data_IF_227071150144
#
_entry.id   IF_227071150144
#
_cell.length_a   1.000
_cell.length_b   1.000
_cell.length_c   1.000
_cell.angle_alpha   90.00
_cell.angle_beta   90.00
_cell.angle_gamma   90.00
#
_symmetry.space_group_name_H-M   'P 1'
#
loop_
_entity.id
_entity.type
_entity.pdbx_description
1 polymer ?
#
# COMPACT_ATOMS: atom_id res chain seq x y z
N UNK A 1 6.89 30.02 11.96
CA UNK A 1 7.20 28.76 11.63
C UNK A 1 7.65 28.23 11.11
N UNK A 2 8.69 26.93 11.83
CA UNK A 2 10.21 26.20 11.41
C UNK A 2 9.74 25.31 10.18
N UNK A 3 9.94 25.64 8.90
CA UNK A 3 9.88 24.96 7.66
C UNK A 3 10.14 23.34 8.34
N UNK A 4 9.11 22.55 8.29
CA UNK A 4 9.30 21.50 8.58
C UNK A 4 9.66 20.19 7.89
N UNK A 5 10.77 19.65 8.16
CA UNK A 5 11.44 18.84 7.00
C UNK A 5 11.66 17.52 7.63
N UNK A 6 10.78 16.61 7.02
CA UNK A 6 10.53 15.24 7.43
C UNK A 6 11.58 14.55 6.84
N UNK A 7 12.96 15.46 6.57
CA UNK A 7 13.17 14.12 5.62
C UNK A 7 14.42 13.37 6.81
N UNK A 8 14.39 11.98 6.51
CA UNK A 8 15.29 11.03 7.28
C UNK A 8 16.20 9.75 6.27
N UNK A 9 16.96 8.93 7.00
CA UNK A 9 17.77 8.12 6.53
C UNK A 9 16.91 7.70 5.18
N UNK A 10 15.43 6.77 5.62
CA UNK A 10 14.86 6.50 4.36
C UNK A 10 14.60 7.17 3.46
N UNK A 11 14.54 8.89 3.06
CA UNK A 11 14.18 9.32 1.99
C UNK A 11 15.55 9.54 0.94
N UNK A 12 16.76 9.56 2.17
CA UNK A 12 17.88 9.70 1.18
C UNK A 12 18.54 8.39 0.72
N UNK A 13 17.88 6.80 1.33
CA UNK A 13 18.07 5.55 0.98
C UNK A 13 17.16 5.33 -0.51
N UNK A 14 15.97 5.85 -0.27
CA UNK A 14 14.65 5.40 -1.50
C UNK A 14 15.42 6.89 -2.67
N UNK A 15 15.59 8.08 -2.37
CA UNK A 15 16.24 9.21 -3.27
C UNK A 15 14.88 9.97 -3.42
N UNK A 16 13.88 10.23 -2.26
CA UNK A 16 12.54 10.83 -1.98
C UNK A 16 13.18 12.17 -0.95
N UNK A 17 11.79 12.81 -1.11
CA UNK A 17 11.86 14.37 -0.61
C UNK A 17 11.46 14.34 1.14
N UNK A 18 10.37 12.97 1.06
CA UNK A 18 9.56 12.71 1.95
C UNK A 18 9.25 11.47 2.59
N UNK A 19 9.12 11.24 3.18
CA UNK A 19 8.73 9.74 3.69
C UNK A 19 7.18 9.32 3.48
N UNK A 20 6.92 9.45 2.55
CA UNK A 20 5.49 9.01 1.99
C UNK A 20 5.37 8.14 0.92
N UNK A 21 5.09 6.96 1.04
CA UNK A 21 4.93 5.86 -0.20
C UNK A 21 3.90 6.09 -0.73
N UNK A 22 3.45 5.72 -1.57
CA UNK A 22 1.91 5.07 -1.97
C UNK A 22 2.17 3.39 -2.25
N UNK A 23 1.01 3.18 -1.97
CA UNK A 23 1.23 1.73 -2.27
C UNK A 23 1.38 1.00 -3.92
N UNK A 24 1.86 -0.08 -3.81
CA UNK A 24 1.67 -0.74 -5.65
C UNK A 24 0.05 -1.41 -5.59
N UNK A 25 -0.67 -0.91 -5.63
CA UNK A 25 -2.00 -1.48 -5.70
C UNK A 25 -1.93 -2.33 -7.43
N UNK A 26 -2.21 -3.63 -7.74
CA UNK A 26 -2.68 -3.69 -8.74
C UNK A 26 -3.98 -3.69 -9.35
N UNK A 27 -3.62 -2.81 -11.08
CA UNK A 27 -4.32 -2.19 -11.82
C UNK A 27 -4.89 -0.29 -11.86
N UNK A 28 -4.58 0.09 -9.74
CA UNK A 28 -4.80 1.30 -9.68
C UNK A 28 -3.78 1.84 -9.67
N UNK A 29 -2.59 1.52 -9.26
CA UNK A 29 -1.02 2.23 -9.11
C UNK A 29 -0.37 2.62 -10.79
N UNK A 30 -0.86 2.84 -11.52
CA UNK A 30 -0.52 2.85 -13.02
C UNK A 30 0.63 4.31 -12.67
N UNK A 31 1.54 4.47 -14.22
CA UNK A 31 2.25 5.63 -14.25
C UNK A 31 1.70 6.43 -13.89
N UNK A 32 0.16 7.16 -13.89
CA UNK A 32 0.04 8.24 -13.52
C UNK A 32 0.41 8.75 -12.39
N UNK A 33 -0.35 7.84 -11.26
CA UNK A 33 -0.01 7.89 -9.84
C UNK A 33 1.16 7.95 -9.60
N UNK A 34 1.89 6.89 -10.34
CA UNK A 34 3.53 6.59 -9.82
C UNK A 34 4.42 7.45 -10.15
N UNK A 35 3.80 8.34 -10.89
CA UNK A 35 5.00 9.05 -11.43
C UNK A 35 4.40 10.30 -10.90
N UNK A 36 3.38 10.95 -10.57
CA UNK A 36 3.08 12.41 -9.94
C UNK A 36 3.34 12.15 -8.40
N UNK A 37 3.42 11.02 -7.86
CA UNK A 37 3.89 10.68 -6.05
C UNK A 37 5.50 10.92 -5.88
N UNK A 38 6.22 10.21 -7.21
CA UNK A 38 7.19 10.29 -7.09
C UNK A 38 8.01 12.13 -7.88
N UNK A 39 7.15 12.59 -8.47
CA UNK A 39 7.46 14.07 -8.70
C UNK A 39 7.08 14.95 -7.70
N UNK A 40 5.99 14.48 -7.10
CA UNK A 40 5.64 15.34 -5.46
C UNK A 40 6.95 15.51 -4.36
N UNK A 41 7.65 14.26 -4.42
CA UNK A 41 8.74 14.37 -3.43
C UNK A 41 8.53 13.15 -2.54
N UNK A 42 7.30 12.36 -2.73
CA UNK A 42 6.96 10.49 -2.27
C UNK A 42 7.93 9.86 -2.79
N UNK A 43 7.36 8.66 -2.65
CA UNK A 43 8.02 7.33 -3.74
C UNK A 43 7.13 7.02 -4.05
N UNK A 44 6.45 7.17 -5.03
CA UNK A 44 5.55 6.10 -5.82
C UNK A 44 6.54 4.58 -6.44
N UNK A 45 4.68 3.89 -6.51
CA UNK A 45 5.26 2.06 -6.66
C UNK A 45 4.15 1.76 -7.40
N UNK A 46 5.12 1.28 -8.53
CA UNK A 46 3.44 0.77 -9.62
C UNK A 46 3.02 -0.57 -9.16
N UNK A 47 1.98 -0.87 -8.99
CA UNK A 47 1.25 -1.87 -8.99
C UNK A 47 0.85 -3.15 -10.26
N UNK A 48 2.46 -3.98 -10.43
CA UNK A 48 2.38 -4.47 -11.63
C UNK A 48 2.03 -6.33 -11.26
N UNK A 49 1.23 -6.68 -10.10
CA UNK A 49 1.13 -8.45 -10.06
C UNK A 49 0.32 -8.95 -11.14
N UNK A 50 1.26 -9.92 -11.42
CA UNK A 50 0.49 -10.87 -12.74
C UNK A 50 0.22 -10.28 -13.90
N UNK A 51 0.61 -8.74 -14.38
CA UNK A 51 0.46 -8.29 -15.29
C UNK A 51 1.38 -8.85 -16.52
N UNK A 52 0.97 -8.41 -17.94
CA UNK A 52 2.20 -9.00 -19.16
C UNK A 52 3.34 -8.11 -18.90
N UNK A 53 4.19 -9.21 -19.14
CA UNK A 53 5.54 -7.95 -19.75
C UNK A 53 5.55 -7.00 -20.59
N UNK A 54 4.69 -6.73 -21.51
CA UNK A 54 4.77 -5.66 -22.11
C UNK A 54 3.90 -4.73 -21.49
N UNK A 55 2.66 -4.89 -20.76
CA UNK A 55 2.16 -3.55 -20.12
C UNK A 55 3.47 -3.33 -18.68
N UNK A 56 4.16 -4.25 -18.48
CA UNK A 56 5.20 -3.75 -16.93
C UNK A 56 5.92 -2.27 -18.13
N UNK A 57 6.68 -2.80 -18.89
CA UNK A 57 7.35 -2.59 -19.64
C UNK A 57 7.12 -1.20 -20.57
N UNK A 58 5.39 -0.49 -20.64
CA UNK A 58 4.88 0.23 -21.06
C UNK A 58 5.02 1.55 -19.85
N UNK A 59 4.66 0.63 -18.84
CA UNK A 59 4.39 1.62 -17.30
C UNK A 59 5.50 2.27 -16.88
N UNK A 60 6.41 1.11 -16.98
CA UNK A 60 8.12 1.67 -16.14
C UNK A 60 8.60 2.43 -17.30
N UNK A 61 8.09 2.60 -18.95
CA UNK A 61 8.65 3.96 -19.56
C UNK A 61 7.54 5.23 -19.73
N UNK A 62 6.42 5.02 -19.21
CA UNK A 62 5.38 6.06 -18.94
C UNK A 62 5.75 6.88 -17.37
N UNK A 63 6.13 6.17 -16.54
CA UNK A 63 6.72 6.90 -15.64
C UNK A 63 7.75 8.06 -15.64
N UNK A 64 8.67 7.02 -16.78
CA UNK A 64 10.19 8.13 -16.86
C UNK A 64 9.55 8.88 -18.00
N UNK A 65 8.75 8.98 -18.53
CA UNK A 65 7.96 10.14 -19.71
C UNK A 65 8.00 10.95 -18.66
N UNK A 66 7.34 11.00 -17.26
CA UNK A 66 6.75 12.21 -16.64
C UNK A 66 7.53 12.40 -15.52
N UNK A 67 8.64 11.81 -14.90
CA UNK A 67 9.35 12.11 -14.16
C UNK A 67 11.16 11.44 -14.06
N UNK A 68 11.44 12.04 -12.90
CA UNK A 68 13.87 11.86 -13.40
C UNK A 68 13.41 11.12 -12.13
N UNK A 69 12.24 11.37 -11.06
CA UNK A 69 12.35 10.48 -9.81
C UNK A 69 12.52 9.27 -9.40
N UNK A 70 13.05 8.66 -8.61
CA UNK A 70 13.03 7.00 -8.35
C UNK A 70 11.59 6.81 -8.15
N UNK A 71 11.01 5.42 -8.35
CA UNK A 71 10.09 4.70 -7.79
C UNK A 71 10.66 3.31 -7.93
N UNK A 72 9.36 2.51 -7.35
CA UNK A 72 10.06 1.05 -7.46
C UNK A 72 8.52 0.37 -8.49
N UNK A 73 8.64 -0.86 -8.61
CA UNK A 73 7.99 -1.59 -9.11
C UNK A 73 7.29 -2.77 -8.42
N UNK A 74 6.10 -3.20 -7.80
CA UNK A 74 5.49 -4.08 -7.06
C UNK A 74 5.19 -5.56 -7.72
N UNK A 75 5.87 -6.66 -7.18
CA UNK A 75 5.54 -7.72 -7.64
C UNK A 75 4.99 -9.01 -6.33
N UNK A 76 4.53 -9.62 -6.57
CA UNK A 76 3.84 -10.28 -5.48
C UNK A 76 4.07 -12.11 -5.88
N UNK A 77 5.59 -12.39 -5.40
CA UNK A 77 6.35 -13.88 -6.14
C UNK A 77 5.47 -15.09 -5.62
N UNK A 78 4.54 -15.13 -4.38
CA UNK A 78 4.01 -16.40 -3.95
C UNK A 78 2.68 -16.22 -4.77
N UNK A 79 2.00 -15.55 -5.20
CA UNK A 79 0.82 -15.21 -5.77
C UNK A 79 0.76 -15.10 -7.81
N UNK A 80 2.39 -15.69 -7.99
CA UNK A 80 2.69 -15.46 -9.40
C UNK A 80 2.99 -16.61 -9.87
N UNK A 81 2.43 -17.16 -11.03
CA UNK A 81 3.29 -18.67 -11.79
C UNK A 81 4.29 -17.98 -11.98
N UNK A 82 5.21 -19.15 -11.81
CA UNK A 82 6.85 -18.95 -11.99
C UNK A 82 7.42 -18.83 -13.19
N UNK A 83 6.87 -18.71 -14.52
CA UNK A 83 7.09 -18.22 -15.64
C UNK A 83 7.16 -17.12 -16.01
N UNK A 84 5.92 -16.82 -15.48
CA UNK A 84 5.51 -15.35 -15.43
C UNK A 84 6.37 -14.33 -14.68
N UNK A 85 6.33 -14.84 -13.15
CA UNK A 85 7.32 -14.33 -12.25
C UNK A 85 8.59 -14.13 -13.00
N UNK A 86 8.89 -15.12 -13.64
CA UNK A 86 10.35 -14.81 -14.14
C UNK A 86 10.51 -14.03 -15.29
N UNK A 87 9.32 -13.86 -16.27
CA UNK A 87 9.33 -12.82 -17.37
C UNK A 87 9.04 -11.34 -16.62
N UNK A 88 8.00 -11.12 -15.39
CA UNK A 88 7.85 -9.89 -15.03
C UNK A 88 9.27 -9.23 -14.20
N UNK A 89 10.09 -10.11 -13.60
CA UNK A 89 11.01 -9.87 -12.92
C UNK A 89 12.04 -9.11 -14.16
N UNK A 90 12.23 -10.15 -15.21
CA UNK A 90 13.42 -9.71 -16.40
C UNK A 90 12.98 -8.54 -17.01
N UNK A 91 11.74 -8.22 -17.40
CA UNK A 91 11.83 -6.46 -17.64
C UNK A 91 11.89 -5.63 -17.08
N UNK A 92 11.09 -5.88 -16.14
CA UNK A 92 11.88 -4.88 -14.51
C UNK A 92 13.15 -4.43 -14.36
N UNK A 93 14.32 -5.75 -14.72
CA UNK A 93 15.28 -5.20 -14.30
C UNK A 93 16.12 -4.86 -15.65
N UNK A 94 15.78 -5.72 -16.96
CA UNK A 94 16.13 -4.75 -17.92
C UNK A 94 16.17 -3.83 -18.51
N UNK A 95 15.31 -3.43 -17.54
CA UNK A 95 14.79 -1.35 -17.78
C UNK A 95 15.44 -1.12 -16.48
N UNK A 96 16.38 -1.94 -15.85
CA UNK A 96 16.91 -0.84 -14.87
C UNK A 96 16.33 -0.33 -13.78
N UNK A 97 14.73 -0.60 -13.47
CA UNK A 97 14.21 -0.29 -12.09
C UNK A 97 14.86 0.14 -10.89
N UNK A 98 14.58 1.38 -10.38
CA UNK A 98 15.59 1.72 -9.00
C UNK A 98 15.35 0.50 -7.66
N UNK A 99 13.88 0.14 -7.69
CA UNK A 99 13.07 -0.26 -6.68
C UNK A 99 12.52 -1.56 -7.09
N UNK A 100 12.54 -2.36 -6.44
CA UNK A 100 11.59 -3.70 -6.40
C UNK A 100 11.05 -3.67 -5.05
N UNK A 101 9.41 -3.94 -4.89
CA UNK A 101 8.62 -4.05 -3.92
C UNK A 101 8.31 -5.15 -4.17
N UNK A 102 8.22 -6.55 -2.99
CA UNK A 102 7.47 -7.53 -3.25
C UNK A 102 6.38 -7.67 -1.57
N UNK A 103 5.39 -8.65 -2.10
CA UNK A 103 4.48 -8.51 -0.80
C UNK A 103 4.07 -9.79 -0.54
N UNK A 104 3.76 -10.13 -0.05
CA UNK A 104 3.26 -11.94 0.55
C UNK A 104 4.00 -12.68 1.41
N UNK A 105 4.34 -13.68 0.80
CA UNK A 105 5.60 -14.65 1.44
C UNK A 105 7.12 -14.31 1.14
N UNK A 106 8.12 -14.46 1.84
CA UNK A 106 9.26 -14.25 1.13
C UNK A 106 9.60 -15.13 0.80
N UNK A 107 10.05 -15.05 -0.48
CA UNK A 107 10.95 -15.48 -1.90
C UNK A 107 12.30 -15.02 -1.67
N UNK A 108 13.13 -15.59 -1.32
CA UNK A 108 14.69 -15.37 -1.47
C UNK A 108 15.16 -15.38 -2.43
N UNK A 109 14.94 -15.98 -3.15
CA UNK A 109 15.44 -16.02 -4.78
C UNK A 109 15.04 -15.02 -5.35
N UNK A 110 13.57 -14.24 -5.31
CA UNK A 110 13.54 -13.20 -5.85
C UNK A 110 14.16 -12.02 -5.48
N UNK A 111 14.73 -11.87 -4.26
CA UNK A 111 14.78 -10.92 -3.49
C UNK A 111 16.24 -11.03 -3.86
N UNK A 112 17.09 -12.16 -4.05
CA UNK A 112 18.83 -12.00 -4.66
C UNK A 112 18.55 -11.65 -6.38
N UNK A 113 17.81 -12.22 -6.99
CA UNK A 113 18.01 -11.43 -8.11
C UNK A 113 17.81 -10.45 -8.23
N UNK A 114 16.75 -9.27 -7.48
CA UNK A 114 16.57 -7.87 -7.70
C UNK A 114 18.06 -7.61 -7.07
N UNK A 115 18.63 -8.03 -5.98
CA UNK A 115 20.05 -7.49 -5.27
C UNK A 115 20.51 -7.54 -5.95
N UNK A 116 20.94 -8.22 -7.14
CA UNK A 116 22.33 -8.76 -7.63
C UNK A 116 22.44 -8.16 -9.33
N UNK A 117 21.24 -7.45 -9.68
CA UNK A 117 20.88 -6.46 -10.80
C UNK A 117 21.29 -5.04 -9.93
N UNK A 118 21.42 -4.50 -8.84
CA UNK A 118 21.53 -3.53 -8.28
C UNK A 118 20.43 -2.54 -7.58
N UNK A 119 19.53 -3.50 -7.87
CA UNK A 119 17.56 -2.90 -7.10
C UNK A 119 17.79 -2.71 -5.46
N UNK A 120 17.24 -1.36 -4.95
CA UNK A 120 16.66 -1.57 -3.59
C UNK A 120 15.64 -2.58 -3.60
N UNK A 121 15.57 -3.45 -2.77
CA UNK A 121 14.23 -4.02 -2.67
C UNK A 121 13.39 -3.70 -1.33
N UNK A 122 12.13 -3.34 -1.34
CA UNK A 122 11.35 -3.21 -0.13
C UNK A 122 10.33 -4.27 -0.31
N UNK A 123 9.90 -5.03 0.70
CA UNK A 123 9.58 -6.01 1.12
C UNK A 123 8.26 -5.72 2.10
N UNK A 124 7.16 -6.00 1.66
CA UNK A 124 5.82 -5.68 2.39
C UNK A 124 5.53 -7.21 3.63
N UNK A 125 5.38 -7.00 4.79
CA UNK A 125 5.14 -8.04 6.07
C UNK A 125 3.95 -7.98 6.27
N UNK A 126 3.43 -8.80 7.04
CA UNK A 126 2.25 -8.65 7.85
C UNK A 126 2.72 -9.78 9.54
N UNK A 127 3.89 -10.16 9.51
CA UNK A 127 4.21 -10.61 10.92
C UNK A 127 5.77 -10.38 11.53
N UNK A 128 5.80 -10.10 12.72
CA UNK A 128 7.22 -10.17 12.99
C UNK A 128 8.45 -11.30 12.43
N UNK A 129 7.58 -12.54 12.31
CA UNK A 129 8.63 -13.53 11.64
C UNK A 129 9.24 -13.47 9.98
N UNK A 130 7.90 -13.09 9.20
CA UNK A 130 8.14 -12.50 8.31
C UNK A 130 9.18 -11.05 7.59
N UNK A 131 8.91 -10.25 8.92
CA UNK A 131 10.16 -8.91 8.88
C UNK A 131 11.17 -9.75 9.15
N UNK A 132 11.26 -10.63 9.91
CA UNK A 132 13.13 -11.35 10.02
C UNK A 132 13.09 -12.28 9.18
N UNK A 133 12.23 -12.96 8.28
CA UNK A 133 12.67 -13.88 7.21
C UNK A 133 12.99 -13.21 5.94
N UNK A 134 12.46 -11.22 5.92
CA UNK A 134 12.53 -10.55 4.63
C UNK A 134 13.89 -9.89 4.82
N UNK A 135 14.51 -9.44 5.80
CA UNK A 135 15.66 -9.45 6.16
C UNK A 135 16.68 -10.26 6.10
N UNK A 136 16.92 -11.48 6.64
CA UNK A 136 17.40 -12.39 6.48
C UNK A 136 17.74 -12.75 4.55
N UNK A 137 16.26 -12.39 3.94
CA UNK A 137 16.61 -12.80 2.57
C UNK A 137 17.45 -11.54 1.88
N UNK A 138 17.63 -10.42 2.32
CA UNK A 138 18.56 -9.30 1.97
C UNK A 138 17.78 -7.82 1.86
N UNK A 139 16.08 -7.56 2.30
CA UNK A 139 15.38 -6.68 1.95
C UNK A 139 16.17 -5.24 2.14
N UNK A 140 16.17 -4.25 1.56
CA UNK A 140 16.62 -2.76 2.80
C UNK A 140 15.96 -2.11 2.71
N UNK A 141 14.26 -2.18 2.70
CA UNK A 141 13.30 -1.91 3.64
C UNK A 141 12.02 -2.71 3.72
N UNK A 142 11.80 -2.46 5.02
CA UNK A 142 10.31 -3.39 5.38
C UNK A 142 9.03 -2.51 5.36
N UNK A 143 8.16 -2.84 4.68
CA UNK A 143 6.89 -2.14 4.68
C UNK A 143 5.97 -2.62 5.58
N UNK A 144 5.33 -2.74 6.83
CA UNK A 144 4.91 -2.96 8.32
C UNK A 144 3.56 -3.13 7.85
N UNK A 145 2.77 -3.71 7.39
CA UNK A 145 1.09 -4.00 7.39
C UNK A 145 0.39 -4.77 8.30
N UNK A 146 -0.15 -3.67 9.10
CA UNK A 146 -1.58 -3.73 10.00
C UNK A 146 -2.62 -4.33 9.64
N UNK A 147 -3.25 -4.96 10.47
CA UNK A 147 -4.49 -5.80 10.00
C UNK A 147 -5.77 -4.62 9.73
N UNK A 148 -5.41 -3.43 9.89
CA UNK A 148 -6.21 -2.51 9.43
C UNK A 148 -5.95 -2.23 7.92
N UNK A 149 -5.44 -2.33 7.00
CA UNK A 149 -4.69 -2.19 5.65
C UNK A 149 -6.09 -2.60 4.76
N UNK A 150 -6.15 -2.20 3.58
CA UNK A 150 -7.53 -2.31 2.46
C UNK A 150 -6.42 -2.99 1.55
N UNK A 151 -6.90 -4.19 0.72
CA UNK A 151 -6.42 -5.32 -0.38
C UNK A 151 -6.41 -6.03 0.35
N UNK A 152 -5.63 -6.71 0.15
CA UNK A 152 -4.68 -8.14 0.69
C UNK A 152 -3.98 -7.76 2.27
N UNK A 153 -4.47 -8.41 2.96
CA UNK A 153 -3.80 -7.98 4.80
C UNK A 153 -3.59 -9.32 4.81
N UNK A 154 -2.42 -9.86 5.02
CA UNK A 154 -1.24 -11.26 4.95
C UNK A 154 -1.24 -11.73 6.90
N UNK A 155 -1.24 -10.26 7.75
CA UNK A 155 -1.02 -10.66 9.14
C UNK A 155 -2.98 -10.56 9.95
N UNK A 156 -2.40 -10.39 10.71
CA UNK A 156 -3.79 -10.32 12.36
C UNK A 156 -3.03 -9.52 13.41
N UNK A 157 -2.10 -8.52 13.40
CA UNK A 157 -1.74 -7.66 14.10
C UNK A 157 -2.00 -5.87 13.93
N UNK A 158 -2.44 -5.31 14.85
CA UNK A 158 -2.68 -4.02 14.71
C UNK A 158 -1.58 -3.37 14.11
N UNK A 159 -1.48 -2.18 13.33
CA UNK A 159 -0.06 -1.57 13.03
C UNK A 159 0.12 -1.14 14.49
N UNK A 160 -0.26 -0.50 15.43
CA UNK A 160 0.59 0.36 16.51
C UNK A 160 1.28 -0.60 16.92
N UNK A 161 0.87 -2.45 17.19
CA UNK A 161 1.51 -3.46 17.68
C UNK A 161 2.65 -3.32 16.99
N UNK A 162 2.28 -3.96 15.79
CA UNK A 162 3.27 -5.08 14.93
C UNK A 162 4.54 -3.92 14.68
N UNK A 163 4.23 -2.11 14.45
CA UNK A 163 5.17 -1.71 13.92
C UNK A 163 5.90 -1.31 14.81
N UNK A 164 6.08 -1.67 16.43
CA UNK A 164 6.77 -1.34 17.46
C UNK A 164 7.47 -2.73 17.39
N UNK A 165 6.60 -3.47 17.40
CA UNK A 165 7.35 -4.79 17.66
C UNK A 165 8.16 -5.85 16.94
N UNK A 166 8.43 -4.73 15.15
CA UNK A 166 9.16 -4.98 14.45
C UNK A 166 10.63 -4.29 14.63
N UNK A 167 10.19 -2.58 14.99
CA UNK A 167 11.05 -1.80 15.34
C UNK A 167 12.15 -2.38 16.01
N UNK A 168 11.90 -3.15 17.00
CA UNK A 168 12.83 -3.84 18.42
C UNK A 168 13.58 -4.44 17.89
N UNK A 169 13.47 -5.50 16.61
CA UNK A 169 14.02 -6.65 16.26
C UNK A 169 14.99 -6.45 15.40
N UNK A 170 14.02 -5.96 13.94
CA UNK A 170 14.59 -5.96 12.12
C UNK A 170 16.30 -4.51 12.96
N UNK A 171 16.99 -4.51 11.90
CA UNK A 171 17.84 -3.10 12.07
C UNK A 171 18.08 -2.48 10.30
N UNK A 172 17.25 -2.63 9.16
CA UNK A 172 16.83 -2.80 8.32
C UNK A 172 15.55 -0.99 8.66
N UNK A 173 15.49 -0.19 7.89
CA UNK A 173 14.59 0.72 7.84
C UNK A 173 13.19 0.24 7.68
N UNK A 174 12.10 0.68 8.58
CA UNK A 174 11.05 -0.13 8.22
C UNK A 174 10.10 1.89 8.05
N UNK A 175 8.70 0.82 7.28
CA UNK A 175 7.91 2.01 7.15
C UNK A 175 6.67 1.09 7.13
N UNK A 176 5.42 2.57 8.22
CA UNK A 176 4.10 1.42 8.51
C UNK A 176 3.46 1.62 7.18
N UNK A 177 2.79 0.76 7.58
CA UNK A 177 1.22 0.41 6.42
C UNK A 177 0.20 -0.20 7.09
N UNK A 178 -1.25 0.66 6.68
CA UNK A 178 -2.51 -0.07 7.27
C UNK A 178 -2.74 0.87 8.55
N UNK A 179 -3.80 1.48 7.92
CA UNK A 179 -4.53 2.68 8.84
C UNK A 179 -3.15 4.47 8.60
N UNK A 180 -3.00 4.28 7.76
CA UNK A 180 -1.78 5.46 7.79
C UNK A 180 -2.53 6.22 6.68
N UNK A 181 -3.09 7.84 7.11
CA UNK A 181 -3.18 8.36 6.04
C UNK A 181 -2.73 10.02 5.94
N UNK A 182 -2.91 10.46 7.00
CA UNK A 182 -2.81 11.56 7.64
C UNK A 182 -1.62 12.28 8.44
N UNK A 183 -1.05 13.28 8.50
CA UNK A 183 0.18 13.67 9.20
C UNK A 183 0.38 13.36 10.48
N UNK A 184 -0.76 13.12 11.44
CA UNK A 184 -0.52 12.80 12.57
C UNK A 184 -0.32 11.09 12.76
N UNK A 185 -0.97 10.42 11.66
CA UNK A 185 -1.01 8.98 11.62
C UNK A 185 0.87 8.76 11.21
N UNK A 186 1.48 9.51 10.40
CA UNK A 186 2.90 9.99 10.35
C UNK A 186 3.84 9.98 11.12
N UNK A 187 3.05 10.66 12.05
CA UNK A 187 3.90 11.22 13.48
C UNK A 187 3.72 10.25 14.33
N UNK A 188 2.74 9.25 14.52
CA UNK A 188 2.80 8.23 15.25
C UNK A 188 3.44 7.34 15.18
N UNK A 189 3.88 7.05 13.53
CA UNK A 189 4.74 6.20 12.95
C UNK A 189 5.56 5.88 13.23
N UNK A 190 6.47 7.21 13.27
CA UNK A 190 7.84 7.69 13.54
C UNK A 190 7.68 7.29 15.27
N UNK A 191 7.29 7.65 15.91
CA UNK A 191 7.13 7.91 17.34
C UNK A 191 7.05 6.21 17.45
N UNK A 192 6.51 4.95 17.10
CA UNK A 192 6.54 3.81 17.01
C UNK A 192 7.85 3.48 16.74
N UNK A 193 9.05 4.15 15.88
CA UNK A 193 10.16 3.79 15.28
C UNK A 193 10.57 3.56 14.05
N UNK A 194 9.29 3.62 13.33
CA UNK A 194 8.91 4.05 11.50
C UNK A 194 9.58 4.81 10.95
N UNK A 195 10.19 4.70 10.11
CA UNK A 195 10.66 6.05 8.97
C UNK A 195 9.90 6.70 7.68
N UNK A 196 8.67 6.22 8.08
CA UNK A 196 7.70 7.07 6.91
C UNK A 196 6.50 6.21 7.06
N UNK A 197 5.48 6.62 6.25
CA UNK A 197 4.11 5.47 6.05
C UNK A 197 4.14 5.33 4.16
N UNK A 198 3.20 4.23 4.22
CA UNK A 198 2.78 3.91 3.29
C UNK A 198 1.58 3.69 2.89
N UNK A 199 1.01 4.41 2.14
CA UNK A 199 -0.61 4.26 1.89
C UNK A 199 -1.18 3.94 0.74
N UNK A 200 -1.97 3.35 0.95
CA UNK A 200 -3.19 2.78 -0.43
C UNK A 200 -4.55 3.53 0.00
N UNK A 201 -5.38 3.25 0.39
CA UNK A 201 -6.35 4.28 0.46
C UNK A 201 -6.86 5.51 0.15
N UNK A 202 -5.58 6.16 0.65
CA UNK A 202 -5.30 7.53 0.33
C UNK A 202 -5.08 8.36 -0.63
N UNK A 203 -3.78 7.48 -1.49
CA UNK A 203 -3.41 7.14 -2.96
C UNK A 203 -4.52 6.94 -3.89
N UNK A 204 -5.60 5.70 -3.29
CA UNK A 204 -6.24 5.33 -4.11
C UNK A 204 -7.39 6.48 -4.60
N UNK A 205 -7.96 7.29 -3.58
CA UNK A 205 -8.58 8.12 -3.58
C UNK A 205 -7.94 9.55 -3.63
N UNK A 206 -7.64 9.56 -4.95
CA UNK A 206 -6.61 10.52 -5.77
C UNK A 206 -7.18 10.68 -7.25
N UNK A 207 -6.67 11.83 -8.02
CA UNK A 207 -7.36 12.24 -9.45
C UNK A 207 -6.38 11.32 -9.94
N UNK A 208 -5.13 10.98 -10.16
CA UNK A 208 -4.06 10.08 -11.14
C UNK A 208 -4.50 8.52 -10.85
N UNK A 209 -5.05 8.35 -9.80
CA UNK A 209 -5.54 7.05 -9.30
C UNK A 209 -6.24 6.24 -10.76
N UNK A 210 -5.70 5.16 -11.15
CA UNK A 210 -6.35 4.48 -12.39
C UNK A 210 -8.23 3.80 -11.51
N UNK A 211 -8.10 3.54 -10.03
CA UNK A 211 -9.34 3.02 -9.69
C UNK A 211 -10.58 4.06 -10.55
N UNK A 212 -12.06 2.76 -10.62
CA UNK A 212 -13.56 3.52 -10.93
C UNK A 212 -13.55 4.53 -10.03
N UNK A 213 -14.26 5.92 -10.78
CA UNK A 213 -14.82 7.12 -10.41
C UNK A 213 -15.85 6.76 -9.16
N UNK A 214 -16.38 5.51 -9.37
CA UNK A 214 -17.21 5.02 -8.08
C UNK A 214 -16.52 4.12 -6.69
N UNK A 215 -15.65 3.97 -7.05
CA UNK A 215 -14.61 3.33 -6.00
C UNK A 215 -14.41 4.32 -5.40
N UNK A 216 -13.56 5.51 -6.15
CA UNK A 216 -13.14 6.75 -4.91
C UNK A 216 -14.16 7.08 -4.35
N UNK A 217 -15.06 7.56 -4.85
CA UNK A 217 -16.61 8.15 -4.15
C UNK A 217 -16.89 7.48 -2.69
N UNK A 218 -17.37 5.78 -3.46
CA UNK A 218 -17.41 5.42 -2.12
C UNK A 218 -16.40 5.16 -0.78
N UNK A 219 -15.35 5.37 -1.06
CA UNK A 219 -13.97 5.67 -0.48
C UNK A 219 -14.35 6.93 0.72
N UNK A 220 -14.73 7.96 -0.02
CA UNK A 220 -15.09 9.68 0.25
C UNK A 220 -16.25 9.10 1.23
N UNK A 221 -17.13 8.31 0.98
CA UNK A 221 -18.14 8.51 1.50
C UNK A 221 -18.27 7.13 3.00
N UNK A 222 -17.12 6.70 3.05
CA UNK A 222 -16.90 5.54 3.83
C UNK A 222 -16.59 6.19 5.70
N UNK A 223 -16.84 5.26 6.13
CA UNK A 223 -16.60 4.90 7.91
C UNK A 223 -15.68 3.99 7.80
N UNK A 224 -14.93 3.91 9.27
CA UNK A 224 -14.02 2.86 9.45
C UNK A 224 -14.48 1.31 9.45
N UNK A 225 -15.92 1.61 9.72
CA UNK A 225 -16.71 0.45 10.14
C UNK A 225 -17.33 0.09 9.22
N UNK A 226 -17.36 0.31 7.61
CA UNK A 226 -17.73 0.29 6.40
C UNK A 226 -17.14 -0.72 5.87
N UNK A 227 -15.99 -0.80 6.18
CA UNK A 227 -14.71 -1.37 5.81
C UNK A 227 -15.24 -3.06 6.54
N UNK A 228 -14.66 -4.47 5.67
CA UNK A 228 -14.94 -5.79 5.99
C UNK A 228 -13.67 -6.67 5.66
N UNK A 229 -13.59 -6.90 6.71
CA UNK A 229 -12.06 -8.29 6.19
C UNK A 229 -12.71 -9.43 6.00
N UNK A 230 -12.37 -10.16 5.19
CA UNK A 230 -13.24 -11.12 4.21
C UNK A 230 -11.88 -11.95 3.73
N UNK A 231 -11.97 -13.19 3.77
CA UNK A 231 -11.58 -13.97 2.32
C UNK A 231 -12.23 -14.80 0.91
N UNK A 232 -14.13 -13.86 0.76
CA UNK A 232 -14.64 -14.67 0.10
C UNK A 232 -14.21 -13.90 -1.27
N UNK A 233 -13.46 -12.95 -1.51
CA UNK A 233 -13.22 -12.00 -2.76
C UNK A 233 -11.70 -13.41 -3.22
N UNK A 234 -11.64 -14.60 -3.29
CA UNK A 234 -10.68 -15.57 -4.02
C UNK A 234 -10.30 -16.51 -5.13
N UNK A 235 -11.26 -15.78 -6.53
CA UNK A 235 -11.51 -16.50 -6.86
C UNK A 235 -10.32 -16.57 -8.24
N UNK A 236 -9.68 -15.53 -8.24
CA UNK A 236 -8.37 -15.39 -9.04
C UNK A 236 -6.80 -15.66 -8.15
N UNK A 237 -6.85 -15.81 -7.05
CA UNK A 237 -6.16 -15.67 -5.92
C UNK A 237 -5.62 -17.27 -4.96
N UNK A 238 -4.47 -16.89 -4.77
CA UNK A 238 -4.60 -18.48 -3.64
C UNK A 238 -5.33 -17.94 -2.31
N UNK A 239 -5.56 -19.90 -2.20
CA UNK A 239 -6.39 -19.53 -0.68
C UNK A 239 -5.94 -19.01 0.73
N UNK A 240 -6.90 -18.76 1.52
CA UNK A 240 -6.15 -18.27 2.71
C UNK A 240 -5.53 -17.15 2.42
N UNK A 241 -6.27 -16.23 1.54
CA UNK A 241 -5.52 -14.86 1.44
C UNK A 241 -6.37 -13.41 1.70
N UNK A 242 -7.28 -13.49 2.90
CA UNK A 242 -7.77 -12.51 3.26
C UNK A 242 -7.75 -11.08 2.87
N UNK A 243 -8.85 -10.31 2.53
CA UNK A 243 -8.33 -8.77 1.92
C UNK A 243 -9.65 -7.97 3.00
N UNK A 244 -9.18 -7.03 2.95
CA UNK A 244 -10.19 -5.57 3.64
C UNK A 244 -10.88 -4.74 2.20
N UNK A 245 -12.28 -4.84 2.28
CA UNK A 245 -12.78 -4.01 1.12
C UNK A 245 -14.14 -2.87 1.75
N UNK A 246 -14.25 -2.30 1.36
CA UNK A 246 -16.14 -1.64 1.95
C UNK A 246 -17.16 -2.82 1.35
N UNK A 247 -18.17 -2.50 2.33
CA UNK A 247 -19.18 -3.20 2.51
C UNK A 247 -19.87 -3.09 1.36
N UNK A 248 -20.04 -3.90 0.86
CA UNK A 248 -21.35 -4.42 -0.43
C UNK A 248 -22.43 -5.44 -0.12
N UNK A 249 -23.16 -5.89 -1.18
CA UNK A 249 -24.04 -6.66 -1.65
C UNK A 249 -23.33 -8.10 -1.17
N UNK A 250 -22.05 -8.17 -1.33
CA UNK A 250 -21.63 -10.31 -1.31
C UNK A 250 -20.83 -9.81 0.15
N UNK A 251 -20.37 -9.06 0.96
CA UNK A 251 -20.30 -9.32 2.09
C UNK A 251 -21.53 -9.06 2.95
N UNK A 252 -22.22 -8.83 2.88
CA UNK A 252 -23.87 -8.73 3.67
C UNK A 252 -24.46 -9.74 3.34
N UNK A 253 -24.21 -10.77 2.19
CA UNK A 253 -24.64 -11.80 1.97
C UNK A 253 -24.14 -13.03 2.60
N UNK A 254 -22.80 -12.38 3.35
CA UNK A 254 -21.87 -13.78 3.81
C UNK A 254 -22.56 -13.88 5.44
N UNK A 255 -23.25 -12.49 5.89
CA UNK A 255 -23.92 -12.37 7.20
C UNK A 255 -22.31 -12.41 8.43
N UNK A 256 -22.42 -13.44 9.43
CA UNK A 256 -20.97 -13.76 10.04
C UNK A 256 -20.19 -14.76 9.62
N UNK A 257 -20.51 -14.99 7.95
CA UNK A 257 -19.23 -15.95 7.85
C UNK A 257 -18.00 -15.02 6.86
N UNK A 258 -17.69 -14.21 7.63
CA UNK A 258 -16.76 -13.65 6.29
C UNK A 258 -15.42 -14.11 5.72
N UNK A 259 -15.09 -15.38 6.82
CA UNK A 259 -14.00 -16.30 6.27
C UNK A 259 -14.12 -17.66 6.37
N UNK A 260 -13.07 -18.50 6.03
CA UNK A 260 -13.26 -19.82 5.53
C UNK A 260 -13.82 -20.10 3.99
N UNK A 261 -13.93 -19.13 3.18
CA UNK A 261 -14.36 -18.82 1.38
C UNK A 261 -12.97 -19.79 1.04
N UNK A 262 -13.61 -20.90 0.25
CA UNK A 262 -12.30 -21.42 -0.64
C UNK A 262 -12.55 -21.42 -2.40
N UNK A 263 -11.31 -20.89 -2.86
CA UNK A 263 -11.73 -20.60 -4.23
C UNK A 263 -12.52 -21.54 -5.29
N UNK A 264 -12.61 -23.05 -4.97
CA UNK A 264 -13.71 -23.76 -5.70
C UNK A 264 -14.99 -24.07 -5.45
N UNK A 265 -15.05 -23.69 -4.24
CA UNK A 265 -16.62 -23.34 -3.80
C UNK A 265 -17.26 -21.88 -4.00
N UNK A 266 -17.21 -21.24 -4.60
CA UNK A 266 -17.56 -20.14 -4.95
C UNK A 266 -17.88 -19.65 -6.71
N UNK A 267 -19.18 -19.30 -6.92
CA UNK A 267 -20.18 -19.65 -7.92
C UNK A 267 -19.33 -18.55 -9.06
N UNK A 268 -18.95 -18.87 -10.32
CA UNK A 268 -18.72 -18.13 -11.17
C UNK A 268 -19.30 -17.70 -11.92
N UNK A 269 -19.67 -16.18 -11.41
CA UNK A 269 -20.83 -15.25 -12.09
C UNK A 269 -20.46 -14.29 -13.04
N UNK A 270 -20.57 -13.94 -13.75
CA UNK A 270 -19.65 -13.04 -14.95
C UNK A 270 -20.41 -11.59 -14.48
N UNK A 271 -20.61 -10.92 -13.46
CA UNK A 271 -20.84 -9.25 -12.86
C UNK A 271 -20.41 -8.07 -13.92
N UNK A 272 -19.24 -7.92 -14.90
CA UNK A 272 -18.75 -6.83 -15.48
C UNK A 272 -17.46 -7.49 -16.26
N UNK A 273 -17.12 -6.51 -16.72
CA UNK A 273 -15.91 -6.43 -17.84
C UNK A 273 -14.95 -5.24 -17.66
N UNK A 274 -13.37 -5.66 -17.89
CA UNK A 274 -12.53 -4.91 -18.08
C UNK A 274 -11.48 -4.89 -19.16
N UNK A 275 -11.39 -4.12 -20.45
CA UNK A 275 -10.61 -3.99 -21.65
C UNK A 275 -11.47 -5.59 -22.27
N UNK A 276 -12.11 -6.37 -22.43
CA UNK A 276 -12.69 -7.35 -22.92
C UNK A 276 -12.97 -8.40 -22.26
N UNK A 277 -12.33 -8.58 -20.97
CA UNK A 277 -12.09 -9.70 -20.33
C UNK A 277 -13.32 -9.91 -19.00
N UNK A 278 -13.70 -10.82 -18.62
CA UNK A 278 -15.04 -10.82 -17.76
C UNK A 278 -14.30 -10.51 -16.26
N UNK A 279 -15.05 -9.79 -15.80
CA UNK A 279 -14.81 -9.80 -14.23
C UNK A 279 -16.15 -10.69 -13.52
N UNK A 280 -15.61 -11.53 -12.91
CA UNK A 280 -16.08 -12.66 -11.55
C UNK A 280 -16.98 -12.05 -10.56
N UNK A 281 -17.71 -12.01 -9.82
CA UNK A 281 -18.20 -11.75 -8.90
C UNK A 281 -17.10 -12.89 -7.58
N UNK A 282 -16.63 -12.50 -7.01
CA UNK A 282 -15.86 -13.22 -5.73
C UNK A 282 -14.59 -13.22 -6.24
N UNK A 283 -13.81 -12.09 -7.77
CA UNK A 283 -12.73 -12.30 -7.49
C UNK A 283 -12.02 -11.05 -6.85
N UNK A 284 -10.53 -11.56 -7.30
CA UNK A 284 -9.98 -10.32 -6.87
C UNK A 284 -9.69 -8.71 -7.32
N UNK A 285 -10.44 -8.88 -8.77
CA UNK A 285 -10.64 -7.78 -9.19
C UNK A 285 -11.17 -6.78 -8.71
N UNK A 286 -10.45 -5.35 -9.10
CA UNK A 286 -10.77 -4.38 -8.22
C UNK A 286 -11.36 -3.16 -9.72
N UNK A 287 -12.30 -2.36 -9.43
CA UNK A 287 -13.28 -1.97 -10.37
C UNK A 287 -11.98 -0.74 -10.71
N UNK A 288 -11.54 -0.99 -12.26
CA UNK A 288 -10.85 0.09 -12.74
C UNK A 288 -11.42 0.98 -13.35
N UNK A 289 -10.87 2.33 -13.69
CA UNK A 289 -11.23 3.70 -14.81
C UNK A 289 -11.90 2.68 -16.20
N UNK A 290 -12.13 1.67 -16.84
CA UNK A 290 -11.87 0.65 -18.10
C UNK A 290 -13.10 -0.04 -17.73
N UNK A 291 -13.51 -0.17 -16.66
CA UNK A 291 -14.13 -1.12 -16.11
C UNK A 291 -15.73 -0.75 -16.40
N UNK A 292 -16.77 -1.80 -16.88
CA UNK A 292 -18.37 -1.42 -17.32
C UNK A 292 -18.60 -2.71 -16.53
N UNK A 293 -19.84 -2.38 -16.37
CA UNK A 293 -21.08 -3.34 -15.73
C UNK A 293 -21.62 -3.15 -14.26
N UNK A 294 -21.66 -4.17 -13.71
CA UNK A 294 -21.68 -4.05 -12.23
C UNK A 294 -20.96 -3.77 -10.89
N UNK A 295 -20.60 -2.78 -10.48
CA UNK A 295 -19.25 -2.87 -10.34
C UNK A 295 -19.77 -2.48 -8.61
N UNK A 296 -21.06 -2.61 -8.08
CA UNK A 296 -21.38 -3.29 -6.72
C UNK A 296 -20.71 -3.88 -5.94
N UNK A 297 -20.92 -5.25 -6.55
CA UNK A 297 -20.71 -6.56 -5.50
C UNK A 297 -19.08 -6.67 -5.87
N UNK A 298 -18.52 -5.89 -6.58
CA UNK A 298 -16.45 -5.90 -6.84
C UNK A 298 -16.02 -5.93 -5.55
N UNK A 299 -14.49 -5.99 -5.54
CA UNK A 299 -13.64 -6.06 -4.11
C UNK A 299 -13.68 -4.67 -4.40
N UNK A 300 -14.07 -3.72 -4.02
CA UNK A 300 -13.58 -2.21 -3.72
C UNK A 300 -12.56 -1.90 -2.22
N UNK A 301 -11.18 -2.28 -2.33
CA UNK A 301 -10.63 -2.35 -1.90
C UNK A 301 -10.35 -1.19 -0.60
N UNK A 302 -10.20 -1.26 0.45
CA UNK A 302 -10.77 0.30 1.13
C UNK A 302 -9.75 -0.34 3.04
N UNK A 303 -8.71 -0.05 3.72
CA UNK A 303 -8.49 0.22 4.62
C UNK A 303 -9.47 1.15 5.36
N UNK A 304 -9.45 0.77 7.01
CA UNK A 304 -10.08 1.49 8.00
C UNK A 304 -9.95 3.24 7.67
N UNK A 305 -8.34 3.39 7.58
CA UNK A 305 -8.08 4.96 7.17
C UNK A 305 -9.72 5.83 6.07
N UNK A 306 -9.88 5.03 5.09
CA UNK A 306 -11.15 5.44 4.79
C UNK A 306 -11.45 6.79 4.94
N UNK A 307 -11.95 6.24 6.51
CA UNK A 307 -12.60 7.67 7.27
C UNK A 307 -12.22 8.90 7.79
N UNK A 308 -10.58 9.02 7.40
CA UNK A 308 -10.07 10.31 7.00
C UNK A 308 -9.66 10.51 6.49
N UNK A 309 -10.58 10.25 4.68
CA UNK A 309 -10.56 10.71 3.14
C UNK A 309 -11.34 11.39 3.04
N UNK A 310 -12.00 12.83 2.80
CA UNK A 310 -12.68 13.27 2.71
C UNK A 310 -13.22 13.72 1.42
N UNK A 311 -11.64 14.06 0.66
CA UNK A 311 -11.40 14.29 -0.87
C UNK A 311 -10.89 13.56 -1.68
N UNK A 312 -11.16 14.55 -3.40
CA UNK A 312 -10.22 13.43 -3.96
C UNK A 312 -8.99 14.49 -4.71
N UNK A 313 -8.24 14.55 -4.22
CA UNK A 313 -7.19 16.02 -4.67
C UNK A 313 -6.47 15.37 -5.47
N UNK A 314 -5.12 16.06 -6.05
CA UNK A 314 -4.14 15.15 -6.30
C UNK A 314 -3.24 14.56 -5.37
N UNK A 315 -2.36 13.76 -5.82
CA UNK A 315 -1.27 13.27 -5.44
C UNK A 315 -0.39 14.12 -4.73
N UNK A 316 0.17 14.93 -5.74
CA UNK A 316 1.02 16.24 -5.31
C UNK A 316 -0.31 17.12 -3.47
N UNK A 317 -1.40 17.80 -3.77
CA UNK A 317 -1.86 18.35 -2.38
C UNK A 317 -2.02 17.26 -1.59
N UNK A 318 -2.16 16.01 -1.83
CA UNK A 318 -2.02 14.36 -0.99
C UNK A 318 -0.77 14.94 -0.22
N UNK A 319 -0.11 15.02 -0.31
CA UNK A 319 1.30 14.65 0.18
C UNK A 319 1.46 15.98 0.78
N UNK A 320 0.98 17.20 0.32
CA UNK A 320 1.49 18.70 0.38
C UNK A 320 0.59 18.78 2.05
N UNK A 321 -0.32 18.19 2.45
CA UNK A 321 -1.65 18.14 3.47
C UNK A 321 -0.94 17.05 4.47
N UNK A 322 -0.53 16.06 4.09
CA UNK A 322 -0.07 14.66 5.22
C UNK A 322 0.92 15.98 5.79
N UNK A 323 1.78 16.55 4.90
CA UNK A 323 3.24 17.15 5.52
C UNK A 323 2.63 18.30 6.58
N UNK A 324 1.63 19.28 6.00
CA UNK A 324 1.45 20.67 6.72
C UNK A 324 0.70 19.72 8.13
N UNK A 325 -0.27 18.80 8.02
CA UNK A 325 -0.97 17.85 9.31
C UNK A 325 0.15 17.51 10.20
N UNK A 326 1.12 17.10 9.79
CA UNK A 326 2.63 16.49 10.87
C UNK A 326 2.90 17.83 11.22
N UNK A 327 3.41 18.68 10.94
CA UNK A 327 3.29 20.06 11.01
C UNK A 327 2.67 20.52 12.64
N UNK A 328 1.43 20.50 12.33
CA UNK A 328 0.17 20.79 13.15
C UNK A 328 0.20 19.74 13.94
N UNK A 329 0.25 18.44 14.07
CA UNK A 329 0.51 17.69 14.77
C UNK A 329 1.57 17.37 15.76
N UNK A 330 2.52 17.67 15.54
CA UNK A 330 3.82 17.80 16.50
C UNK A 330 3.87 19.43 17.25
N UNK A 331 3.16 20.53 16.76
CA UNK A 331 2.63 21.48 17.46
C UNK A 331 1.93 21.44 18.45
N UNK A 332 0.87 20.18 18.79
CA UNK A 332 0.18 20.30 19.45
C UNK A 332 0.56 19.44 20.85
N UNK A 333 1.75 18.53 20.19
CA UNK A 333 2.57 17.64 21.12
C UNK A 333 3.43 18.19 22.30
N UNK A 334 3.78 19.43 21.69
CA UNK A 334 5.07 20.35 22.34
C UNK A 334 4.60 21.17 23.35
N UNK A 335 3.59 21.37 23.64
CA UNK A 335 2.79 21.82 25.35
C UNK A 335 2.90 20.87 26.22
N UNK A 336 2.80 19.92 25.76
CA UNK A 336 2.80 18.89 26.47
C UNK A 336 4.02 18.02 27.39
N UNK A 337 5.03 18.30 26.20
CA UNK A 337 6.38 17.61 26.59
C UNK A 337 6.99 18.11 27.65
N UNK A 338 6.69 20.38 27.51
CA UNK A 338 7.38 20.81 28.32
C UNK A 338 6.55 21.37 30.04
N UNK A 339 5.81 20.69 29.90
CA UNK A 339 4.77 21.52 31.09
C UNK A 339 5.01 20.40 32.50
N UNK A 340 6.12 21.11 33.07
CA UNK A 340 6.80 20.45 34.05
C UNK A 340 6.19 21.68 35.06
N UNK A 341 4.91 21.56 35.63
CA UNK A 341 4.87 22.27 36.66
C UNK A 341 5.50 22.20 38.14
N UNK A 342 6.67 22.62 38.38
CA UNK A 342 7.47 22.85 39.62
C UNK A 342 6.70 24.19 39.92
N UNK A 343 5.85 23.23 41.01
CA UNK A 343 5.12 24.18 42.34
C UNK A 343 5.91 25.28 42.34
N UNK A 344 5.47 26.76 42.83
CA UNK A 344 6.18 27.83 43.21
C UNK A 344 6.68 27.01 44.95
N UNK A 345 7.02 26.00 45.01
CA UNK A 345 7.06 25.53 46.65
C UNK A 345 7.81 24.19 46.35
N UNK A 346 9.02 23.96 45.62
CA UNK A 346 10.29 23.10 46.13
C UNK A 346 11.50 23.57 46.97
N UNK A 347 12.06 22.64 48.08
CA UNK A 347 12.75 23.84 48.59
C UNK A 347 14.19 23.62 47.85
#
# INVERSE_FOLDING_TARGET
>A
MHDLRLHGPICNLLGCDVPILSAGMGGVSRSELTAAVSAAGGFGILGMVRESPELIAQEIDAVRAQTTRPFAVNLIPAATDAALLDAELGVCLDRAVPAMCFFWDVVPAAVARAKASGCLVLHQIGSLKAAVDAEAAGADVLIVQGVEAGGHVHGTVAALILVEQVARVVSIPIVASGGFATGASLIAAMALGAQGIHCGTAFLATVESFAHHEHKARIIAAMAEDTVYTDAFALNWPPNAPVRVLRNSVTDALGHRLTGHHPDRLPREVIAQDTGKAVLKYSTDSPLRTTTGNLEPMAMYAGQSAALIDTLPTAADRIAAIIAQAGAALARLEPNLHSNPRGPNDP
#
